data_IF_917631406340
#
_entry.id   IF_917631406340
#
_cell.length_a   1.000
_cell.length_b   1.000
_cell.length_c   1.000
_cell.angle_alpha   90.00
_cell.angle_beta   90.00
_cell.angle_gamma   90.00
#
_symmetry.space_group_name_H-M   'P 1'
#
loop_
_entity.id
_entity.type
_entity.pdbx_description
1 polymer ?
#
# COMPACT_ATOMS: atom_id res chain seq x y z
N UNK A 1 -2.51 14.08 13.31
CA UNK A 1 -1.92 12.59 13.78
C UNK A 1 -1.55 12.03 15.35
N UNK A 2 -2.15 10.77 15.24
CA UNK A 2 -1.59 10.29 16.15
C UNK A 2 -0.44 9.63 16.68
N UNK A 3 0.26 9.70 17.70
CA UNK A 3 1.53 9.11 17.93
C UNK A 3 1.97 8.02 17.22
N UNK A 4 0.88 7.17 17.46
CA UNK A 4 1.43 5.56 16.57
C UNK A 4 0.91 6.10 14.94
N UNK A 5 0.50 6.83 14.36
CA UNK A 5 0.28 6.82 13.08
C UNK A 5 1.57 8.32 12.80
N UNK A 6 2.12 8.79 13.62
CA UNK A 6 3.24 9.57 13.28
C UNK A 6 4.48 8.59 13.25
N UNK A 7 4.50 7.33 14.06
CA UNK A 7 5.90 6.41 13.96
C UNK A 7 5.58 6.06 12.48
N UNK A 8 4.22 5.32 12.05
CA UNK A 8 3.86 4.52 10.65
C UNK A 8 4.45 5.90 9.62
N UNK A 9 4.22 7.22 9.64
CA UNK A 9 4.48 8.33 9.00
C UNK A 9 6.30 8.33 8.90
N UNK A 10 6.92 8.53 10.03
CA UNK A 10 8.14 8.35 9.72
C UNK A 10 8.63 6.90 9.30
N UNK A 11 8.85 6.20 9.92
CA UNK A 11 8.65 4.77 9.36
C UNK A 11 8.46 4.69 7.66
N UNK A 12 7.78 4.90 7.04
CA UNK A 12 7.24 4.92 5.39
C UNK A 12 8.70 5.84 5.04
N UNK A 13 8.30 7.21 5.33
CA UNK A 13 9.58 8.28 4.95
C UNK A 13 10.75 7.86 5.16
N UNK A 14 11.15 7.27 5.94
CA UNK A 14 12.55 6.68 6.13
C UNK A 14 13.26 5.45 4.87
N UNK A 15 11.72 4.76 4.56
CA UNK A 15 11.92 3.42 3.88
C UNK A 15 11.94 4.42 2.43
N UNK A 16 11.35 5.83 2.36
CA UNK A 16 11.42 6.37 1.01
C UNK A 16 12.10 7.00 0.43
N UNK A 17 13.14 7.52 1.64
CA UNK A 17 14.50 8.15 1.44
C UNK A 17 15.69 7.29 1.12
N UNK A 18 15.58 5.74 1.46
CA UNK A 18 16.14 4.55 0.93
C UNK A 18 15.61 3.79 -0.42
N UNK A 19 14.74 4.20 -1.34
CA UNK A 19 14.18 3.55 -2.32
C UNK A 19 13.34 2.92 -1.74
N UNK A 20 13.08 2.86 -0.78
CA UNK A 20 12.22 1.18 -0.33
C UNK A 20 10.92 0.96 -0.03
N UNK A 21 9.66 0.65 -0.79
CA UNK A 21 8.70 0.33 -1.02
C UNK A 21 7.76 -0.15 0.57
N UNK A 22 7.05 0.05 1.04
CA UNK A 22 6.30 -0.38 2.01
C UNK A 22 4.84 -0.55 2.24
N UNK A 23 4.62 -1.08 2.94
CA UNK A 23 3.27 -2.11 3.02
C UNK A 23 3.06 -1.83 4.50
N UNK A 24 1.77 -1.07 4.78
CA UNK A 24 1.18 -0.46 5.88
C UNK A 24 -0.02 -1.85 6.37
N UNK A 25 0.30 -2.45 6.76
CA UNK A 25 -0.79 -3.68 7.05
C UNK A 25 -1.64 -3.81 8.32
N UNK A 26 -1.62 -2.18 8.90
CA UNK A 26 -2.46 -2.33 10.44
C UNK A 26 -3.71 -3.01 10.14
N UNK A 27 -4.29 -2.47 11.46
CA UNK A 27 -6.14 -3.28 11.46
C UNK A 27 -6.33 -2.01 10.83
N UNK A 28 -7.86 -2.42 10.12
CA UNK A 28 -8.78 -1.46 9.79
C UNK A 28 -9.21 -0.50 10.80
N UNK A 29 -9.37 0.60 10.35
CA UNK A 29 -9.46 2.04 10.99
C UNK A 29 -8.78 2.60 12.22
N UNK A 30 -6.85 2.17 11.62
CA UNK A 30 -5.75 3.16 12.71
C UNK A 30 -5.62 3.78 11.99
N UNK A 31 -6.25 4.61 10.58
CA UNK A 31 -5.93 5.79 9.36
C UNK A 31 -4.67 5.50 8.63
N UNK A 32 -4.94 4.34 8.06
CA UNK A 32 -3.42 4.19 7.31
C UNK A 32 -3.76 5.01 5.88
N UNK A 33 -4.50 5.44 5.72
CA UNK A 33 -5.02 6.99 4.57
C UNK A 33 -4.23 8.23 4.90
N UNK A 34 -4.37 8.02 6.32
CA UNK A 34 -3.97 9.45 6.39
C UNK A 34 -2.54 9.61 6.88
N UNK A 35 -1.72 8.09 7.33
CA UNK A 35 -0.88 8.26 7.34
C UNK A 35 0.35 8.03 5.72
N UNK A 36 -0.74 7.71 4.52
CA UNK A 36 -0.18 7.97 3.54
C UNK A 36 -0.29 9.54 2.72
N UNK A 37 -1.42 9.77 3.30
CA UNK A 37 -1.64 11.20 2.99
C UNK A 37 -0.10 12.02 3.83
N UNK A 38 -0.05 12.10 5.05
CA UNK A 38 1.31 12.51 5.06
C UNK A 38 2.23 12.66 4.70
N UNK A 39 2.37 11.36 4.31
CA UNK A 39 3.70 11.44 3.13
C UNK A 39 3.69 11.92 2.07
N UNK A 40 2.72 11.82 1.27
CA UNK A 40 2.74 12.33 0.26
C UNK A 40 2.40 14.16 -0.06
N UNK A 41 2.31 14.81 1.12
CA UNK A 41 2.46 16.20 1.28
C UNK A 41 3.87 16.68 1.18
N UNK A 42 4.65 15.49 2.27
CA UNK A 42 6.21 15.44 2.37
C UNK A 42 6.68 15.38 1.02
N UNK A 43 6.34 14.72 0.16
CA UNK A 43 7.08 14.71 -1.18
C UNK A 43 6.66 15.68 -1.69
N UNK A 44 5.56 16.40 -1.69
CA UNK A 44 5.52 17.64 -2.29
C UNK A 44 6.39 19.13 -1.58
N UNK A 45 6.40 19.09 0.03
CA UNK A 45 7.19 19.79 0.30
C UNK A 45 8.29 19.86 0.38
N UNK A 46 9.31 18.82 -0.16
CA UNK A 46 10.58 18.25 -0.74
C UNK A 46 10.50 18.65 -1.94
N UNK A 47 9.85 19.12 -2.99
CA UNK A 47 9.49 19.04 -4.05
C UNK A 47 9.91 17.79 -5.44
N UNK A 48 9.75 17.01 -4.71
CA UNK A 48 9.53 15.49 -5.38
C UNK A 48 8.45 15.79 -6.24
N UNK A 49 7.23 16.27 -6.10
CA UNK A 49 6.16 16.26 -7.27
C UNK A 49 6.05 16.80 -7.74
N UNK A 50 7.39 17.68 -8.00
CA UNK A 50 7.18 19.37 -8.96
C UNK A 50 7.35 18.45 -10.13
N UNK A 51 7.86 17.87 -10.78
CA UNK A 51 7.87 16.85 -12.27
C UNK A 51 7.29 15.43 -12.89
N UNK A 52 7.19 14.87 -10.96
CA UNK A 52 6.53 13.43 -10.88
C UNK A 52 5.48 13.57 -10.53
N UNK A 53 4.43 12.78 -10.03
CA UNK A 53 3.03 12.21 -10.11
C UNK A 53 3.18 11.19 -8.94
N UNK A 54 1.79 10.79 -8.34
CA UNK A 54 1.57 9.60 -7.52
C UNK A 54 0.37 9.22 -7.60
N UNK A 55 0.36 7.94 -8.20
CA UNK A 55 -0.82 7.57 -8.45
C UNK A 55 -1.58 6.35 -7.55
N UNK A 56 -2.53 6.74 -7.12
CA UNK A 56 -3.71 6.27 -5.91
C UNK A 56 -4.48 5.31 -6.83
N UNK A 57 -4.24 3.98 -7.01
CA UNK A 57 -4.79 3.13 -6.79
C UNK A 57 -6.22 2.36 -5.43
N UNK A 58 -7.12 2.52 -5.76
CA UNK A 58 -8.30 2.17 -4.95
C UNK A 58 -9.56 1.29 -5.18
N UNK A 59 -10.26 0.93 -4.61
CA UNK A 59 -11.54 -0.03 -4.98
C UNK A 59 -12.65 1.34 -5.53
N UNK A 60 -13.51 1.08 -6.32
CA UNK A 60 -14.36 2.49 -7.21
C UNK A 60 -15.23 2.87 -5.36
N UNK A 61 -15.46 1.92 -4.65
CA UNK A 61 -16.13 2.35 -3.03
C UNK A 61 -15.53 3.24 -2.79
N UNK A 62 -13.77 3.78 -2.65
CA UNK A 62 -12.96 4.19 -1.79
C UNK A 62 -12.53 5.74 -2.92
N UNK A 63 -13.12 5.54 -4.05
CA UNK A 63 -12.55 6.72 -4.92
C UNK A 63 -13.02 8.40 -3.75
N UNK A 64 -14.17 8.72 -3.62
CA UNK A 64 -15.08 9.83 -2.71
C UNK A 64 -14.21 9.67 -1.87
N UNK A 65 -13.82 8.77 -0.84
CA UNK A 65 -13.10 8.86 0.68
C UNK A 65 -11.66 9.37 0.48
N UNK A 66 -10.79 8.76 -0.60
CA UNK A 66 -9.60 9.86 -0.60
C UNK A 66 -9.61 10.72 -1.37
N UNK A 67 -10.48 11.34 -2.43
CA UNK A 67 -10.91 12.67 -2.41
C UNK A 67 -10.98 13.46 -1.84
N UNK A 68 -11.94 12.92 -1.33
CA UNK A 68 -12.41 13.94 0.74
C UNK A 68 -10.87 14.08 1.94
N UNK A 69 -10.71 13.04 1.89
CA UNK A 69 -9.62 12.90 2.81
C UNK A 69 -8.12 13.73 2.25
N UNK A 70 -7.81 13.53 1.22
CA UNK A 70 -6.72 14.76 0.58
C UNK A 70 -6.96 15.88 0.70
N UNK A 71 -8.13 16.02 0.16
CA UNK A 71 -8.80 18.01 0.02
C UNK A 71 -8.80 18.09 2.29
N UNK A 72 -9.12 17.10 2.58
CA UNK A 72 -9.07 17.65 3.84
C UNK A 72 -8.08 17.77 4.67
N UNK A 73 -6.92 17.09 4.49
CA UNK A 73 -5.55 16.82 5.26
C UNK A 73 -4.62 17.66 4.69
N UNK A 74 -4.57 17.47 3.39
CA UNK A 74 -3.54 18.16 2.58
C UNK A 74 -4.24 19.10 1.12
N UNK A 75 -4.73 20.12 1.85
CA UNK A 75 -5.34 20.88 0.26
C UNK A 75 -4.25 21.83 -0.44
N UNK A 76 -3.03 21.40 -0.18
CA UNK A 76 -1.71 22.36 -1.15
C UNK A 76 -1.74 21.39 -2.07
N UNK A 77 -2.19 19.74 -2.03
CA UNK A 77 -1.87 18.67 -2.89
C UNK A 77 -3.42 18.68 -4.21
N UNK A 78 -2.60 19.29 -5.85
CA UNK A 78 -3.25 18.91 -6.66
C UNK A 78 -3.98 17.44 -6.96
N UNK A 79 -5.22 17.19 -7.02
CA UNK A 79 -5.53 15.93 -6.78
C UNK A 79 -6.90 16.01 -7.89
N UNK A 80 -6.34 14.84 -8.87
CA UNK A 80 -7.20 14.30 -10.24
C UNK A 80 -7.85 12.71 -9.90
N UNK A 81 -9.34 13.02 -10.63
CA UNK A 81 -9.67 11.84 -10.30
C UNK A 81 -9.61 11.31 -12.12
N UNK A 82 -9.50 10.06 -12.32
CA UNK A 82 -9.15 9.70 -13.21
C UNK A 82 -10.43 8.16 -13.47
N UNK A 83 -11.62 8.32 -13.48
CA UNK A 83 -12.47 7.17 -13.73
C UNK A 83 -13.55 7.43 -14.23
N UNK A 84 -14.19 6.61 -14.95
CA UNK A 84 -15.32 6.79 -15.70
C UNK A 84 -15.04 6.64 -16.92
N UNK A 85 -16.28 6.84 -17.86
CA UNK A 85 -16.22 6.48 -19.39
C UNK A 85 -15.68 7.93 -20.28
N UNK A 86 -16.09 9.12 -19.68
CA UNK A 86 -15.62 10.26 -19.89
C UNK A 86 -13.95 11.16 -19.56
N UNK A 87 -12.91 9.91 -18.75
CA UNK A 87 -12.26 10.01 -17.94
C UNK A 87 -11.30 11.34 -18.77
N UNK A 88 -10.01 12.30 -18.34
CA UNK A 88 -9.32 12.75 -19.13
C UNK A 88 -8.09 12.35 -17.91
N UNK A 89 -6.82 12.37 -18.71
CA UNK A 89 -5.79 12.08 -18.03
C UNK A 89 -5.37 13.90 -16.98
N UNK A 90 -5.06 13.81 -15.60
CA UNK A 90 -5.05 15.09 -14.92
C UNK A 90 -3.69 15.26 -14.85
N UNK A 91 -3.11 15.67 -16.26
CA UNK A 91 -1.18 16.14 -16.32
C UNK A 91 -1.13 17.04 -15.34
N UNK A 92 -1.30 18.03 -14.54
CA UNK A 92 -0.96 19.12 -13.73
C UNK A 92 -1.22 18.57 -11.92
N UNK A 93 -1.89 17.55 -11.58
CA UNK A 93 -2.38 16.90 -10.49
C UNK A 93 -0.94 16.20 -10.01
N UNK A 94 -0.97 16.98 -8.76
CA UNK A 94 0.08 15.95 -8.11
C UNK A 94 -0.28 14.43 -7.41
N UNK A 95 -1.16 14.67 -7.21
CA UNK A 95 -1.91 13.11 -7.09
C UNK A 95 -3.04 12.66 -8.00
N UNK A 96 -2.87 11.25 -8.56
CA UNK A 96 -3.84 11.39 -9.48
C UNK A 96 -4.78 9.81 -8.82
N UNK A 97 -5.93 10.06 -8.90
CA UNK A 97 -6.63 8.85 -7.84
C UNK A 97 -7.16 8.26 -9.24
N UNK A 98 -7.29 6.80 -9.10
CA UNK A 98 -8.22 5.66 -9.93
C UNK A 98 -8.47 4.21 -9.03
N UNK A 99 -9.34 3.64 -10.30
CA UNK A 99 -9.58 2.47 -9.48
C UNK A 99 -8.88 1.05 -10.17
N UNK A 100 -8.89 -0.22 -9.46
CA UNK A 100 -7.86 -1.01 -10.10
C UNK A 100 -8.60 -1.22 -11.19
N UNK A 101 -9.81 -1.46 -12.20
CA UNK A 101 -10.14 -1.58 -12.89
C UNK A 101 -9.55 -1.08 -13.85
N UNK A 102 -9.44 0.52 -14.11
CA UNK A 102 -9.30 1.82 -14.78
C UNK A 102 -7.20 1.35 -14.95
N UNK A 103 -7.46 0.99 -13.94
CA UNK A 103 -5.21 1.07 -13.90
C UNK A 103 -5.23 -0.09 -14.61
N UNK A 104 -5.98 -1.55 -14.83
CA UNK A 104 -5.30 -2.41 -15.38
C UNK A 104 -5.49 -2.01 -17.14
N UNK A 105 -6.45 -1.70 -17.47
CA UNK A 105 -6.87 -1.45 -18.77
C UNK A 105 -6.26 -0.46 -19.35
N UNK A 106 -5.57 0.95 -18.74
CA UNK A 106 -4.67 1.92 -18.44
C UNK A 106 -3.04 1.79 -18.78
N UNK A 107 -2.26 0.60 -18.20
CA UNK A 107 -1.23 0.50 -17.78
C UNK A 107 -0.42 1.41 -19.02
N UNK A 108 -0.24 1.61 -20.26
CA UNK A 108 0.39 2.47 -21.34
C UNK A 108 0.36 3.11 -20.97
N UNK A 109 -0.86 3.87 -20.65
CA UNK A 109 -1.20 5.36 -20.02
C UNK A 109 -0.51 6.05 -18.91
N UNK A 110 -0.66 4.89 -17.95
CA UNK A 110 0.28 5.57 -16.62
C UNK A 110 1.51 5.20 -16.84
N UNK A 111 2.29 4.48 -17.99
CA UNK A 111 3.72 4.08 -17.88
C UNK A 111 4.04 4.91 -18.55
N UNK A 112 3.27 5.71 -19.69
CA UNK A 112 4.30 7.32 -20.10
C UNK A 112 4.21 8.74 -18.87
N UNK A 113 3.81 8.57 -17.95
CA UNK A 113 3.39 9.32 -16.98
C UNK A 113 4.81 9.14 -16.27
N UNK A 114 5.35 10.06 -15.19
CA UNK A 114 6.69 9.97 -14.54
C UNK A 114 6.06 10.13 -13.03
N UNK A 115 5.97 8.70 -12.56
CA UNK A 115 5.83 8.67 -11.34
C UNK A 115 6.59 8.21 -10.19
N UNK A 116 6.53 9.40 -9.39
CA UNK A 116 7.53 8.82 -8.17
C UNK A 116 6.97 7.99 -7.11
N UNK A 117 5.50 8.04 -6.79
CA UNK A 117 4.77 6.88 -5.96
C UNK A 117 3.54 6.34 -6.91
N UNK A 118 3.61 4.95 -6.88
CA UNK A 118 2.31 4.20 -7.14
C UNK A 118 2.01 3.67 -5.32
N UNK A 119 0.58 3.64 -5.41
CA UNK A 119 0.12 3.72 -3.80
C UNK A 119 -1.17 2.62 -4.18
N UNK A 120 -0.93 1.97 -3.84
CA UNK A 120 -2.49 0.87 -3.78
C UNK A 120 -3.31 0.52 -2.31
N UNK A 121 -4.11 0.61 -2.10
CA UNK A 121 -5.19 0.53 -1.05
C UNK A 121 -6.09 -0.77 -1.19
N UNK A 122 -6.38 -1.19 0.31
CA UNK A 122 -7.17 -2.91 -0.15
C UNK A 122 -6.24 -3.41 -1.10
N UNK A 123 -4.89 -3.95 -0.29
CA UNK A 123 -4.12 -4.74 -1.50
C UNK A 123 -3.81 -5.88 -1.32
N UNK A 124 -4.86 -6.45 -1.09
CA UNK A 124 -5.62 -8.04 -0.87
C UNK A 124 -6.41 -8.49 -2.48
N UNK A 125 -6.53 -7.18 -2.95
CA UNK A 125 -7.09 -6.90 -4.21
C UNK A 125 -6.06 -7.53 -5.36
N UNK A 126 -4.71 -8.05 -5.06
CA UNK A 126 -3.51 -8.18 -6.15
C UNK A 126 -3.08 -9.51 -5.16
N UNK A 127 -3.81 -10.38 -4.31
CA UNK A 127 -3.43 -11.25 -3.85
C UNK A 127 -2.83 -12.06 -4.66
N UNK A 128 -3.42 -12.58 -5.94
CA UNK A 128 -3.32 -13.66 -6.62
C UNK A 128 -2.40 -13.07 -7.78
N UNK A 129 -0.75 -13.64 -8.05
CA UNK A 129 0.08 -13.26 -8.32
C UNK A 129 -0.26 -13.62 -10.28
N UNK A 130 -1.03 -14.43 -10.87
CA UNK A 130 -0.98 -14.74 -12.23
C UNK A 130 -2.37 -14.10 -12.23
N UNK A 131 -3.24 -13.42 -11.66
CA UNK A 131 -4.43 -12.64 -12.17
C UNK A 131 -4.04 -11.32 -12.53
N UNK A 132 -4.65 -11.24 -14.35
CA UNK A 132 -4.29 -10.00 -15.22
C UNK A 132 -4.09 -8.40 -14.52
N UNK A 133 -5.21 -8.66 -13.26
CA UNK A 133 -5.10 -7.18 -12.34
C UNK A 133 -3.87 -7.34 -11.98
N UNK A 134 -3.42 -8.01 -10.81
CA UNK A 134 -1.91 -7.93 -10.31
C UNK A 134 -0.86 -7.53 -11.30
N UNK A 135 -0.74 -8.65 -12.42
CA UNK A 135 0.39 -8.36 -13.11
C UNK A 135 0.11 -7.19 -14.05
N UNK A 136 -0.74 -6.75 -14.51
CA UNK A 136 -0.70 -5.42 -14.74
C UNK A 136 -0.59 -3.98 -13.85
N UNK A 137 -1.00 -3.90 -12.26
CA UNK A 137 -0.78 -3.62 -11.37
C UNK A 137 1.30 -3.36 -10.78
N UNK A 138 1.86 -4.87 -11.10
CA UNK A 138 2.91 -4.34 -10.71
C UNK A 138 4.22 -4.19 -12.01
N UNK A 139 3.23 -4.19 -13.28
CA UNK A 139 4.21 -3.38 -14.38
C UNK A 139 3.99 -1.99 -14.40
N UNK A 140 3.01 -1.11 -14.02
CA UNK A 140 3.58 0.03 -13.72
C UNK A 140 4.69 0.33 -12.98
N UNK A 141 5.14 1.29 -13.39
CA UNK A 141 6.76 1.81 -13.21
C UNK A 141 6.39 3.13 -12.47
N UNK A 142 7.09 2.99 -11.02
CA UNK A 142 6.67 4.13 -10.42
C UNK A 142 8.68 4.28 -9.19
N UNK A 143 8.62 4.89 -9.10
CA UNK A 143 9.78 4.99 -8.23
C UNK A 143 10.20 4.72 -6.58
N UNK A 144 8.92 4.35 -6.08
CA UNK A 144 8.16 3.97 -4.99
C UNK A 144 6.97 3.12 -5.16
N UNK A 145 7.04 2.07 -4.47
CA UNK A 145 5.88 1.64 -4.44
C UNK A 145 5.26 1.54 -2.95
N UNK A 146 3.78 1.60 -2.63
CA UNK A 146 3.46 1.40 -1.31
C UNK A 146 2.09 0.94 -1.35
N UNK A 147 1.88 -0.68 -0.26
CA UNK A 147 0.58 -1.08 -0.40
C UNK A 147 -0.03 -0.83 0.75
N UNK A 148 -1.28 -0.39 0.98
CA UNK A 148 -2.26 -0.72 2.21
C UNK A 148 -3.61 -1.55 2.19
N UNK A 149 -3.30 -2.51 3.45
CA UNK A 149 -4.22 -3.77 3.49
C UNK A 149 -4.73 -3.76 5.52
N UNK A 150 -5.71 -3.91 5.29
CA UNK A 150 -6.24 -4.00 6.45
C UNK A 150 -6.06 -5.42 7.08
N UNK A 151 -5.81 -6.58 6.31
CA UNK A 151 -5.95 -8.25 6.09
C UNK A 151 -4.73 -8.68 5.25
N UNK A 152 -3.45 -8.43 5.47
CA UNK A 152 -2.41 -8.44 4.29
C UNK A 152 -2.12 -10.18 4.44
N UNK A 153 -2.62 -11.08 5.18
CA UNK A 153 -2.66 -12.32 5.02
C UNK A 153 -4.14 -13.18 5.56
N UNK A 154 -4.93 -13.65 4.68
CA UNK A 154 -5.86 -14.56 4.97
C UNK A 154 -5.79 -15.59 5.21
N UNK A 155 -5.15 -16.44 4.15
CA UNK A 155 -5.06 -17.67 4.39
C UNK A 155 -4.06 -18.56 3.48
N UNK A 156 -2.78 -17.72 2.95
CA UNK A 156 -2.02 -18.26 2.31
C UNK A 156 -0.30 -17.43 2.56
N UNK A 157 0.60 -17.94 2.45
CA UNK A 157 1.81 -17.36 2.19
C UNK A 157 1.72 -16.65 0.67
N UNK A 158 1.33 -17.12 -0.10
CA UNK A 158 1.67 -16.83 -1.30
C UNK A 158 0.81 -15.71 -1.51
N UNK A 159 -0.23 -15.60 -1.41
CA UNK A 159 -0.91 -14.12 -1.26
C UNK A 159 0.20 -12.80 -0.82
N UNK A 160 0.64 -13.40 0.60
CA UNK A 160 1.46 -12.40 1.11
C UNK A 160 2.83 -12.28 0.18
N UNK A 161 3.36 -12.88 -0.17
CA UNK A 161 4.21 -12.89 -1.28
C UNK A 161 4.24 -12.05 -2.60
N UNK A 162 2.81 -12.08 -3.04
CA UNK A 162 2.39 -11.29 -4.76
C UNK A 162 2.58 -9.83 -3.92
N UNK A 163 1.92 -9.01 -2.71
CA UNK A 163 1.95 -7.97 -2.09
C UNK A 163 3.16 -7.75 -1.82
N UNK A 164 4.12 -8.61 -1.18
CA UNK A 164 5.23 -7.96 -1.17
C UNK A 164 6.36 -7.67 -2.68
N UNK A 165 6.13 -8.54 -3.02
CA UNK A 165 6.17 -8.28 -4.80
C UNK A 165 6.17 -7.32 -5.73
N UNK A 166 4.94 -7.09 -5.05
CA UNK A 166 4.77 -5.21 -5.76
C UNK A 166 5.06 -4.67 -5.38
N UNK A 167 5.59 -4.63 -3.84
CA UNK A 167 6.35 -3.64 -2.99
C UNK A 167 7.59 -3.91 -3.78
N UNK A 168 7.99 -4.30 -3.66
CA UNK A 168 9.61 -5.24 -3.77
C UNK A 168 9.89 -6.41 -4.85
N UNK A 169 9.61 -5.79 -6.67
CA UNK A 169 9.79 -6.64 -6.87
C UNK A 169 10.95 -7.65 -6.88
N UNK A 170 10.77 -9.20 -6.96
CA UNK A 170 12.14 -9.92 -6.89
C UNK A 170 12.33 -10.24 -5.63
N UNK A 171 12.12 -9.56 -4.51
CA UNK A 171 13.00 -9.55 -3.28
C UNK A 171 12.84 -11.00 -2.55
N UNK A 172 11.70 -11.89 -2.44
CA UNK A 172 11.83 -12.59 -2.23
C UNK A 172 11.88 -13.87 -3.02
N UNK A 173 12.35 -13.67 -4.46
CA UNK A 173 12.37 -14.73 -5.35
C UNK A 173 11.61 -14.97 -6.13
N UNK A 174 11.78 -15.69 -7.28
CA UNK A 174 10.60 -16.43 -7.93
C UNK A 174 9.58 -17.62 -6.64
N UNK A 175 8.15 -16.99 -7.41
CA UNK A 175 6.74 -18.02 -6.64
C UNK A 175 7.51 -19.76 -6.33
N UNK A 176 8.18 -19.86 -6.65
CA UNK A 176 8.39 -21.52 -6.89
C UNK A 176 9.72 -21.54 -5.79
N UNK A 177 10.47 -20.81 -5.40
CA UNK A 177 11.28 -20.61 -4.61
C UNK A 177 10.64 -20.24 -3.87
N UNK A 178 10.01 -19.48 -3.58
CA UNK A 178 9.45 -18.68 -2.31
C UNK A 178 8.92 -20.20 -1.66
N UNK A 179 7.72 -20.55 -2.21
CA UNK A 179 7.33 -22.01 -1.69
C UNK A 179 7.72 -22.81 -1.23
N UNK A 180 9.03 -23.36 -2.27
CA UNK A 180 10.04 -24.12 -1.33
C UNK A 180 10.84 -23.87 0.14
N UNK A 181 11.04 -22.75 -0.10
CA UNK A 181 11.88 -22.22 1.17
C UNK A 181 11.17 -21.60 2.00
N UNK A 182 9.70 -20.85 2.47
CA UNK A 182 9.27 -20.43 3.50
C UNK A 182 7.43 -21.04 3.26
N UNK A 183 6.79 -20.90 2.50
CA UNK A 183 5.38 -21.23 2.31
C UNK A 183 5.16 -23.09 2.34
N UNK A 184 6.01 -23.73 1.88
CA UNK A 184 5.98 -25.30 2.47
C UNK A 184 6.39 -25.84 4.19
N UNK A 185 7.57 -24.56 4.55
CA UNK A 185 8.02 -25.58 5.39
C UNK A 185 7.24 -24.54 6.64
N UNK A 186 7.19 -23.52 6.31
CA UNK A 186 5.66 -22.87 7.35
C UNK A 186 4.50 -23.26 7.61
N UNK A 187 3.67 -23.28 6.37
CA UNK A 187 2.82 -23.81 6.55
C UNK A 187 1.97 -25.21 6.35
N UNK A 188 2.37 -26.01 5.98
CA UNK A 188 2.70 -27.43 6.27
C UNK A 188 3.70 -28.14 7.35
N UNK A 189 4.91 -27.88 7.46
CA UNK A 189 5.68 -28.55 8.14
C UNK A 189 6.24 -27.82 9.86
N UNK A 190 5.52 -26.58 9.73
CA UNK A 190 5.15 -25.36 10.77
C UNK A 190 6.56 -24.93 11.61
N UNK A 191 7.59 -25.04 10.95
CA UNK A 191 8.64 -24.89 10.86
C UNK A 191 9.14 -23.81 11.54
N UNK A 192 9.30 -23.11 12.55
CA UNK A 192 9.31 -21.81 13.55
C UNK A 192 10.97 -21.27 13.14
N UNK A 193 11.98 -22.11 12.63
CA UNK A 193 12.99 -21.40 12.42
C UNK A 193 13.13 -21.00 11.25
N UNK A 194 11.72 -21.19 10.07
CA UNK A 194 11.55 -20.78 8.78
C UNK A 194 10.73 -19.39 8.99
N UNK A 195 9.78 -19.30 9.75
CA UNK A 195 8.93 -18.42 10.38
C UNK A 195 9.76 -17.41 10.97
N UNK A 196 10.26 -17.64 11.75
CA UNK A 196 11.17 -16.66 12.82
C UNK A 196 12.45 -15.76 11.20
N UNK A 197 12.87 -16.55 10.77
CA UNK A 197 13.79 -16.06 9.08
C UNK A 197 12.66 -15.23 8.28
N UNK A 198 11.94 -15.93 8.16
CA UNK A 198 10.86 -14.65 6.94
C UNK A 198 10.55 -13.76 7.82
N UNK A 199 10.22 -13.96 9.22
CA UNK A 199 9.83 -12.40 9.65
C UNK A 199 10.46 -11.64 9.84
N UNK A 200 12.33 -11.79 9.88
CA UNK A 200 13.19 -10.90 10.43
C UNK A 200 13.41 -9.97 8.65
N UNK A 201 13.70 -10.72 7.61
CA UNK A 201 13.93 -10.97 6.27
C UNK A 201 12.91 -9.76 5.46
N UNK A 202 11.18 -9.52 6.11
CA UNK A 202 10.24 -9.12 5.28
C UNK A 202 9.88 -7.71 6.36
N UNK A 203 10.45 -7.84 7.91
CA UNK A 203 10.20 -6.63 8.85
C UNK A 203 10.25 -5.22 8.42
N UNK A 204 11.76 -4.89 7.32
CA UNK A 204 11.96 -3.70 7.09
C UNK A 204 10.55 -2.93 5.98
N UNK A 205 10.23 -3.80 5.72
CA UNK A 205 9.11 -3.30 4.34
C UNK A 205 7.42 -3.40 5.23
N UNK A 206 7.43 -4.10 6.13
CA UNK A 206 5.90 -4.36 6.51
C UNK A 206 5.75 -3.63 8.13
N UNK A 207 5.08 -2.88 7.92
CA UNK A 207 4.43 -2.23 9.53
C UNK A 207 3.09 -2.96 9.70
N UNK A 208 2.73 -3.65 10.78
CA UNK A 208 1.79 -4.20 11.25
C UNK A 208 1.48 -4.03 12.63
N UNK A 209 0.35 -2.97 12.89
CA UNK A 209 -0.37 -3.24 14.35
C UNK A 209 -1.51 -3.79 14.24
N UNK A 210 -1.75 -4.06 15.47
CA UNK A 210 -3.01 -4.63 15.97
C UNK A 210 -4.21 -3.65 17.06
N UNK A 211 -5.06 -3.75 16.81
CA UNK A 211 -5.99 -2.64 17.66
C UNK A 211 -6.24 -3.60 19.48
N UNK A 212 -6.09 -4.78 19.23
CA UNK A 212 -6.02 -5.05 20.83
C UNK A 212 -4.44 -4.83 21.29
N UNK A 213 -3.74 -4.27 20.69
CA UNK A 213 -2.37 -4.10 21.42
C UNK A 213 -2.16 -2.11 22.05
N UNK A 214 -2.79 -3.12 23.06
CA UNK A 214 -2.73 -1.34 24.41
C UNK A 214 -1.76 -0.31 24.24
N UNK A 215 -0.57 -1.07 23.89
CA UNK A 215 0.79 -0.10 23.76
C UNK A 215 0.77 0.92 22.79
N UNK A 216 -0.23 0.61 21.62
CA UNK A 216 -0.41 1.35 20.75
C UNK A 216 -1.36 2.63 20.83
N UNK A 217 -2.90 2.19 21.58
CA UNK A 217 -3.71 2.42 21.36
C UNK A 217 -4.02 3.44 22.86
N UNK A 218 -3.31 3.68 23.54
CA UNK A 218 -3.97 4.59 24.62
C UNK A 218 -5.12 5.88 25.08
N UNK A 219 -5.41 5.47 23.58
CA UNK A 219 -6.70 6.88 23.29
C UNK A 219 -7.53 6.04 22.44
N UNK A 220 -8.15 5.01 22.32
CA UNK A 220 -9.05 4.68 22.01
C UNK A 220 -10.42 4.39 23.23
N UNK A 221 -11.49 4.57 22.97
CA UNK A 221 -12.92 4.21 24.02
C UNK A 221 -12.46 2.52 23.35
N UNK A 222 -12.47 1.93 25.15
CA UNK A 222 -13.36 0.99 25.13
C UNK A 222 -14.03 0.61 24.32
N UNK A 223 -13.95 -0.92 23.72
CA UNK A 223 -14.41 -2.14 22.40
C UNK A 223 -16.37 -2.30 23.57
N UNK A 224 -16.80 -1.44 22.90
CA UNK A 224 -17.92 -1.88 23.62
C UNK A 224 -19.36 -2.76 23.00
N UNK A 225 -19.15 -4.37 22.81
CA UNK A 225 -19.37 -5.09 22.36
C UNK A 225 -21.50 -4.54 22.91
N UNK A 226 -22.22 -4.81 21.86
CA UNK A 226 -23.44 -4.90 22.15
C UNK A 226 -24.59 -5.95 21.25
N UNK A 227 -24.87 -7.20 22.39
CA UNK A 227 -25.25 -7.77 21.42
C UNK A 227 -26.85 -7.65 21.32
N UNK A 228 -27.08 -7.64 19.98
CA UNK A 228 -28.47 -7.64 19.36
C UNK A 228 -29.12 -8.93 19.32
#
# INVERSE_FOLDING_TARGET
MRSYQQVGYAWMYKNAQLGLGSLIADDMGLGKTLQVIALLLKFKEEGLLDQQQVLVVVPTSLLTNWKSELAKFAPLLGVGLYHGPRRKLPHEADVIITTYGVARMEVHTFNQLDLYALVIDEAQAIKNSSAAQTEALKSIQATLKIAMSGTPVENRLTEYWSIVDFVHPSYLGAMEDFKSRYSVPIERDNDQMVLDTFRKITAPFILRRLKSDGSIIQDLPDKIERDW
#
